data_IF_319841899225
#
_entry.id   IF_319841899225
#
_cell.length_a   1.000
_cell.length_b   1.000
_cell.length_c   1.000
_cell.angle_alpha   90.00
_cell.angle_beta   90.00
_cell.angle_gamma   90.00
#
_symmetry.space_group_name_H-M   'P 1'
#
loop_
_entity.id
_entity.type
_entity.pdbx_description
1 polymer ?
#
# COMPACT_ATOMS: atom_id res chain seq x y z
N UNK A 1 15.56 -5.44 -2.30
CA UNK A 1 15.67 -4.69 -3.70
C UNK A 1 16.64 -3.59 -3.84
N UNK A 2 17.19 -3.40 -5.19
CA UNK A 2 18.08 -2.58 -5.68
C UNK A 2 18.25 -0.98 -5.15
N UNK A 3 16.56 -0.45 -5.17
CA UNK A 3 16.56 1.31 -4.87
C UNK A 3 15.85 1.64 -3.17
N UNK A 4 15.86 0.12 -2.17
CA UNK A 4 15.54 0.27 -0.81
C UNK A 4 14.09 0.65 -0.46
N UNK A 5 13.40 -0.16 -2.02
CA UNK A 5 11.61 -0.14 -1.46
C UNK A 5 11.74 -1.37 -0.36
N UNK A 6 12.36 -2.30 -0.34
CA UNK A 6 11.92 -3.18 0.35
C UNK A 6 12.43 -3.14 2.14
N UNK A 7 13.10 -1.53 2.56
CA UNK A 7 13.23 -1.34 3.67
C UNK A 7 11.92 -0.36 4.44
N UNK A 8 10.57 -0.40 3.67
CA UNK A 8 9.68 0.24 3.85
C UNK A 8 8.46 -1.23 3.19
N UNK A 9 7.03 -1.01 4.31
CA UNK A 9 6.25 -1.83 4.40
C UNK A 9 5.47 -1.74 3.10
N UNK A 10 4.68 -2.55 2.51
CA UNK A 10 4.05 -1.29 0.86
C UNK A 10 2.85 -2.22 0.92
N UNK A 11 1.43 -1.44 1.12
CA UNK A 11 0.16 -1.97 0.82
C UNK A 11 -0.48 -1.32 -0.20
N UNK A 12 -1.98 -1.74 -0.50
CA UNK A 12 -2.42 -1.09 -1.53
C UNK A 12 -3.71 -0.58 -0.86
N UNK A 13 -4.54 0.33 -1.11
CA UNK A 13 -5.23 1.02 -0.06
C UNK A 13 -6.31 1.51 -1.15
N UNK A 14 -7.82 1.11 -0.92
CA UNK A 14 -9.44 1.43 -1.65
C UNK A 14 -9.95 1.75 -0.76
N UNK A 15 -10.43 3.16 -1.28
CA UNK A 15 -11.09 3.97 -0.03
C UNK A 15 -12.01 5.25 -1.48
N UNK A 16 -12.41 5.84 -0.49
CA UNK A 16 -13.10 6.85 -1.04
C UNK A 16 -12.28 8.12 -1.26
N UNK A 17 -12.16 8.73 -2.21
CA UNK A 17 -11.42 10.06 -2.60
C UNK A 17 -12.03 11.16 -1.18
N UNK A 18 -11.13 11.83 -0.40
CA UNK A 18 -11.82 12.23 0.66
C UNK A 18 -12.46 13.55 0.21
N UNK A 19 -13.31 13.44 0.68
CA UNK A 19 -14.27 14.93 0.92
C UNK A 19 -13.73 16.12 2.08
N UNK A 20 -14.04 17.00 2.46
CA UNK A 20 -13.39 18.07 3.24
C UNK A 20 -14.12 17.14 4.67
N UNK A 21 -13.58 17.71 5.38
CA UNK A 21 -13.03 16.80 7.07
C UNK A 21 -13.08 15.56 7.52
N UNK A 22 -13.22 14.61 6.06
CA UNK A 22 -12.84 13.04 6.42
C UNK A 22 -11.35 12.70 6.33
N UNK A 23 -11.14 12.28 7.18
CA UNK A 23 -9.51 10.89 6.82
C UNK A 23 -9.97 9.46 6.08
N UNK A 24 -9.57 9.72 4.73
CA UNK A 24 -9.51 8.73 4.16
C UNK A 24 -8.99 6.95 4.74
N UNK A 25 -7.98 6.93 5.63
CA UNK A 25 -8.10 6.18 6.62
C UNK A 25 -9.19 5.45 7.17
N UNK A 26 -10.46 6.33 7.62
CA UNK A 26 -12.24 5.85 8.27
C UNK A 26 -12.88 4.56 7.36
N UNK A 27 -12.43 5.00 6.13
CA UNK A 27 -13.02 4.38 4.97
C UNK A 27 -12.70 3.56 4.02
N UNK A 28 -11.42 3.58 4.41
CA UNK A 28 -10.39 2.74 3.36
C UNK A 28 -10.04 0.82 3.91
N UNK A 29 -9.83 0.38 3.02
CA UNK A 29 -10.10 -1.18 3.13
C UNK A 29 -8.51 -1.35 2.60
N UNK A 30 -7.39 -1.65 3.12
CA UNK A 30 -5.98 -2.15 3.32
C UNK A 30 -6.03 -3.26 2.80
N UNK A 31 -5.02 -3.96 1.42
CA UNK A 31 -5.03 -5.42 1.06
C UNK A 31 -2.99 -5.26 0.88
N UNK A 32 -2.72 -6.26 1.57
CA UNK A 32 -0.79 -6.28 1.45
C UNK A 32 -1.15 -8.06 1.56
N UNK A 33 0.35 -8.26 1.21
CA UNK A 33 1.03 -9.58 2.34
C UNK A 33 1.74 -8.73 3.05
N UNK A 34 1.43 -9.79 4.06
CA UNK A 34 2.49 -9.95 5.71
C UNK A 34 2.90 -10.74 6.06
N UNK A 35 4.12 -10.55 6.78
CA UNK A 35 4.12 -12.07 7.43
C UNK A 35 3.28 -12.23 8.94
N UNK A 36 3.00 -13.47 9.47
CA UNK A 36 2.29 -13.82 10.50
C UNK A 36 2.99 -15.04 11.08
N UNK A 37 3.03 -14.93 12.41
CA UNK A 37 3.63 -15.81 13.25
C UNK A 37 2.43 -17.39 13.17
N UNK A 38 2.47 -17.89 12.87
CA UNK A 38 1.27 -19.32 12.95
C UNK A 38 2.09 -20.48 13.67
N UNK A 39 1.17 -21.22 14.36
CA UNK A 39 1.31 -22.16 14.67
C UNK A 39 0.44 -23.02 14.07
N UNK A 40 1.34 -23.68 12.52
CA UNK A 40 0.86 -24.87 11.20
C UNK A 40 0.44 -26.10 12.22
N UNK A 41 1.38 -26.14 13.05
CA UNK A 41 1.49 -27.83 14.04
C UNK A 41 1.54 -27.79 15.45
N UNK A 42 0.56 -28.04 16.79
CA UNK A 42 0.67 -27.88 17.54
C UNK A 42 2.23 -28.39 17.98
N UNK A 43 2.92 -29.46 17.55
CA UNK A 43 3.77 -30.02 17.95
C UNK A 43 5.54 -29.72 17.22
N UNK A 44 5.11 -28.17 16.69
CA UNK A 44 6.12 -27.93 15.75
C UNK A 44 6.45 -26.47 16.54
N UNK A 45 7.44 -25.59 16.09
CA UNK A 45 7.69 -24.11 16.43
C UNK A 45 6.84 -23.13 15.83
N UNK A 46 6.42 -21.88 16.12
CA UNK A 46 5.56 -21.55 15.43
C UNK A 46 6.58 -20.81 14.35
N UNK A 47 5.89 -20.76 13.14
CA UNK A 47 6.43 -20.33 11.69
C UNK A 47 6.14 -19.21 11.25
N UNK A 48 7.08 -18.24 10.71
CA UNK A 48 7.08 -17.38 10.30
C UNK A 48 6.35 -17.46 8.44
N UNK A 49 5.07 -17.03 8.69
CA UNK A 49 4.28 -17.88 6.75
C UNK A 49 3.74 -16.49 6.70
N UNK A 50 3.75 -16.46 4.89
CA UNK A 50 2.99 -15.13 4.12
C UNK A 50 1.81 -15.12 4.45
N UNK A 51 0.68 -14.32 4.43
CA UNK A 51 -0.23 -13.95 3.97
C UNK A 51 -1.06 -12.77 3.53
N UNK A 52 -1.86 -13.15 3.03
CA UNK A 52 -3.03 -12.14 2.25
C UNK A 52 -3.72 -11.36 3.40
N UNK A 53 -3.72 -10.04 3.69
CA UNK A 53 -4.87 -9.85 4.44
C UNK A 53 -5.45 -8.82 3.82
N UNK A 54 -6.63 -8.63 4.24
CA UNK A 54 -7.66 -7.46 3.65
C UNK A 54 -8.48 -6.67 4.92
N UNK A 55 -8.45 -6.16 5.09
CA UNK A 55 -8.80 -5.23 6.35
C UNK A 55 -9.48 -3.53 6.34
N UNK A 56 -10.02 -3.63 7.26
CA UNK A 56 -10.20 -2.09 7.28
C UNK A 56 -9.47 -1.20 7.93
N UNK A 57 -9.10 0.03 7.13
CA UNK A 57 -7.64 0.60 8.30
C UNK A 57 -7.50 0.93 9.38
N UNK A 58 -9.17 0.98 9.71
CA UNK A 58 -8.96 1.70 11.15
C UNK A 58 -9.33 0.53 12.04
N UNK A 59 -8.98 -0.74 11.61
CA UNK A 59 -8.61 -2.11 12.90
C UNK A 59 -6.84 -1.99 12.61
N UNK A 60 -6.04 -1.32 11.67
CA UNK A 60 -4.80 -1.26 11.56
C UNK A 60 -3.92 -0.92 12.89
N UNK A 61 -3.98 -0.74 13.93
CA UNK A 61 -3.88 -0.05 14.98
C UNK A 61 -2.30 0.26 15.53
N UNK A 62 -1.37 -0.55 14.62
CA UNK A 62 -0.01 -0.65 14.95
C UNK A 62 0.88 -0.14 13.69
N UNK A 63 0.06 0.32 12.66
CA UNK A 63 1.02 0.43 11.08
C UNK A 63 0.87 2.17 11.19
N UNK A 64 2.58 2.83 11.43
CA UNK A 64 2.90 4.12 11.04
C UNK A 64 2.45 4.02 9.41
N UNK A 65 1.82 5.31 8.68
CA UNK A 65 1.63 5.18 7.74
C UNK A 65 3.01 6.62 7.42
N UNK A 66 3.71 6.20 6.35
CA UNK A 66 4.57 6.85 5.62
C UNK A 66 3.78 8.14 5.13
N UNK A 67 3.52 7.41 3.58
CA UNK A 67 2.84 8.12 2.78
C UNK A 67 1.90 7.69 1.68
N UNK A 68 0.84 8.10 1.19
CA UNK A 68 0.12 7.83 0.29
C UNK A 68 0.51 8.09 -0.81
N UNK A 69 0.25 7.32 -2.07
CA UNK A 69 0.18 7.93 -3.74
C UNK A 69 -0.64 7.23 -4.15
N UNK A 70 -1.65 8.22 -4.42
CA UNK A 70 -2.51 8.31 -5.39
C UNK A 70 -2.15 7.57 -7.14
N UNK A 71 -2.80 6.59 -7.10
CA UNK A 71 -2.32 5.64 -8.30
C UNK A 71 -3.32 5.65 -9.34
N UNK A 72 -4.57 5.46 -8.94
CA UNK A 72 -5.71 5.49 -10.13
C UNK A 72 -7.39 5.87 -9.18
N UNK A 73 -7.86 6.01 -10.14
CA UNK A 73 -9.92 6.30 -9.76
C UNK A 73 -9.86 4.58 -10.34
N UNK A 74 -11.40 4.58 -9.05
CA UNK A 74 -11.81 2.93 -8.78
C UNK A 74 -13.05 3.14 -9.37
N UNK A 75 -13.69 2.37 -10.77
CA UNK A 75 -15.04 2.17 -11.21
C UNK A 75 -15.84 1.13 -10.58
N UNK A 76 -14.88 0.20 -10.06
CA UNK A 76 -15.62 -1.12 -9.68
C UNK A 76 -14.69 -1.61 -8.38
N UNK A 77 -14.83 -1.32 -6.94
CA UNK A 77 -14.13 -1.98 -5.99
C UNK A 77 -14.44 -3.53 -5.62
N UNK A 78 -15.83 -3.89 -6.16
CA UNK A 78 -15.82 -5.28 -5.59
C UNK A 78 -14.95 -5.95 -6.68
N UNK A 79 -14.84 -5.60 -7.83
CA UNK A 79 -13.92 -6.41 -8.89
C UNK A 79 -12.56 -6.08 -8.49
N UNK A 80 -12.28 -4.84 -8.13
CA UNK A 80 -10.86 -4.86 -7.65
C UNK A 80 -10.31 -5.54 -6.80
N UNK A 81 -11.39 -5.52 -5.69
CA UNK A 81 -10.75 -6.65 -4.57
C UNK A 81 -10.76 -8.29 -4.84
N UNK A 82 -11.49 -8.68 -5.73
CA UNK A 82 -11.45 -10.18 -6.63
C UNK A 82 -10.00 -10.08 -7.23
N UNK A 83 -9.59 -8.97 -7.78
CA UNK A 83 -8.17 -9.20 -8.62
C UNK A 83 -7.37 -8.71 -7.45
N UNK A 84 -7.25 -8.50 -6.42
CA UNK A 84 -6.05 -8.21 -4.87
C UNK A 84 -6.18 -9.91 -4.66
N UNK A 85 -7.09 -10.27 -4.31
CA UNK A 85 -7.50 -11.58 -3.54
C UNK A 85 -6.88 -12.97 -4.67
N UNK A 86 -7.05 -12.72 -5.89
CA UNK A 86 -6.84 -13.59 -6.62
C UNK A 86 -4.98 -13.68 -7.47
N UNK A 87 -4.10 -12.90 -6.89
CA UNK A 87 -2.80 -12.69 -6.64
C UNK A 87 -1.94 -13.55 -5.53
N UNK A 88 -1.39 -14.34 -6.27
CA UNK A 88 -0.77 -15.47 -5.19
C UNK A 88 0.57 -15.01 -4.59
N UNK A 89 0.45 -15.38 -3.36
CA UNK A 89 1.59 -15.18 -2.53
C UNK A 89 2.68 -16.43 -3.03
N UNK A 90 4.17 -15.99 -3.07
CA UNK A 90 5.25 -17.04 -3.31
C UNK A 90 6.36 -17.05 -2.32
N UNK A 91 5.72 -17.67 -1.21
CA UNK A 91 7.10 -17.66 -0.07
C UNK A 91 8.57 -18.61 -0.40
N UNK A 92 7.79 -19.47 -1.45
CA UNK A 92 9.34 -19.97 -2.03
C UNK A 92 9.87 -19.21 -3.01
N UNK A 93 9.83 -18.05 -3.77
CA UNK A 93 10.40 -17.60 -4.02
C UNK A 93 11.59 -16.63 -3.73
N UNK A 94 12.54 -16.96 -3.96
CA UNK A 94 13.66 -16.42 -3.15
C UNK A 94 13.57 -14.11 -3.08
N UNK A 95 13.83 -13.63 -2.01
CA UNK A 95 13.82 -12.04 -2.32
C UNK A 95 12.00 -12.21 -2.89
N UNK A 96 10.91 -12.19 -2.59
CA UNK A 96 9.91 -12.25 -2.44
C UNK A 96 9.26 -11.67 -0.90
N UNK A 97 8.41 -10.42 -1.23
CA UNK A 97 8.37 -9.89 -0.33
C UNK A 97 6.58 -9.25 -0.70
N UNK A 98 6.09 -8.11 0.48
CA UNK A 98 5.15 -7.20 0.40
C UNK A 98 4.92 -6.45 -1.32
N UNK A 99 6.47 -5.71 -1.21
CA UNK A 99 7.05 -4.94 -2.72
C UNK A 99 6.65 -6.09 -3.78
N UNK A 100 7.01 -7.05 -3.77
CA UNK A 100 6.81 -7.91 -4.79
C UNK A 100 5.49 -8.60 -5.18
N UNK A 101 4.23 -8.51 -4.20
CA UNK A 101 3.07 -8.89 -3.83
C UNK A 101 2.30 -7.42 -4.81
N UNK A 102 2.56 -6.15 -4.30
CA UNK A 102 2.40 -4.71 -4.29
C UNK A 102 2.07 -5.26 -6.21
N UNK A 103 3.46 -4.74 -6.45
CA UNK A 103 3.48 -5.59 -8.18
C UNK A 103 3.22 -6.06 -8.94
N UNK A 104 2.73 -7.23 -8.27
CA UNK A 104 2.36 -8.05 -9.24
C UNK A 104 0.66 -7.66 -9.11
N UNK A 105 0.26 -6.80 -7.78
CA UNK A 105 -1.46 -6.77 -7.53
C UNK A 105 -1.54 -5.51 -9.00
N UNK A 106 -0.83 -4.41 -8.72
CA UNK A 106 -0.98 -3.10 -9.39
C UNK A 106 -1.09 -3.96 -11.43
N UNK A 107 0.10 -4.85 -11.59
CA UNK A 107 -0.21 -5.35 -13.07
C UNK A 107 -1.47 -6.41 -13.46
N UNK A 108 -1.97 -7.01 -12.36
CA UNK A 108 -3.43 -7.63 -12.62
C UNK A 108 -4.43 -6.73 -12.72
N UNK A 109 -4.15 -5.55 -11.88
CA UNK A 109 -5.67 -4.69 -11.55
C UNK A 109 -5.42 -4.28 -12.52
N UNK A 110 -4.16 -3.35 -13.85
CA UNK A 110 -4.18 -2.86 -15.10
C UNK A 110 -4.67 -3.89 -16.04
N UNK A 111 -4.18 -5.31 -16.03
CA UNK A 111 -4.57 -6.42 -17.05
C UNK A 111 -6.24 -6.31 -17.00
N UNK A 112 -6.66 -6.54 -15.70
CA UNK A 112 -8.11 -6.63 -15.66
C UNK A 112 -9.22 -5.63 -16.09
N UNK A 113 -8.14 -4.22 -16.55
CA UNK A 113 -9.34 -3.19 -17.32
C UNK A 113 -10.33 -2.88 -17.35
N UNK A 114 -11.00 -3.29 -16.34
CA UNK A 114 -12.55 -2.67 -15.90
C UNK A 114 -12.81 -2.42 -14.64
N UNK A 115 -11.73 -2.69 -13.28
CA UNK A 115 -11.82 -2.63 -12.25
C UNK A 115 -11.33 -1.00 -11.80
N UNK A 116 -10.81 -0.49 -13.05
CA UNK A 116 -10.29 0.90 -12.99
C UNK A 116 -10.16 2.15 -13.18
N UNK A 117 -10.24 3.28 -13.66
CA UNK A 117 -10.24 4.47 -14.31
C UNK A 117 -9.12 4.91 -15.22
N UNK A 118 -8.86 6.17 -15.14
CA UNK A 118 -7.45 6.90 -14.83
C UNK A 118 -6.62 6.16 -14.03
N UNK A 119 -5.51 6.29 -14.49
CA UNK A 119 -4.51 5.23 -13.75
C UNK A 119 -2.96 5.48 -14.21
N UNK A 120 -2.33 5.04 -13.36
CA UNK A 120 -0.73 4.87 -13.34
C UNK A 120 -0.26 3.94 -12.70
N UNK A 121 -0.25 2.86 -13.39
CA UNK A 121 0.14 1.66 -12.69
C UNK A 121 1.09 1.00 -13.30
N UNK A 122 2.01 1.86 -13.68
CA UNK A 122 3.99 1.56 -13.78
C UNK A 122 4.01 0.96 -12.62
N UNK A 123 4.85 -0.10 -12.13
CA UNK A 123 5.37 -0.04 -10.84
C UNK A 123 6.97 0.85 -10.89
N UNK A 124 7.91 1.21 -11.51
CA UNK A 124 8.85 1.83 -12.20
C UNK A 124 8.29 3.19 -11.73
N UNK A 125 7.35 3.76 -11.91
CA UNK A 125 7.28 5.05 -11.39
C UNK A 125 5.97 5.43 -10.61
N UNK A 126 5.27 3.96 -10.06
CA UNK A 126 4.66 4.54 -8.93
C UNK A 126 5.70 4.06 -7.71
N UNK A 127 6.44 3.01 -7.67
CA UNK A 127 7.71 3.31 -6.88
C UNK A 127 9.05 4.52 -6.76
N UNK A 128 9.35 5.04 -8.07
CA UNK A 128 10.03 5.99 -7.85
C UNK A 128 9.07 7.06 -7.72
N UNK A 129 8.45 7.42 -7.59
CA UNK A 129 7.89 8.79 -6.85
C UNK A 129 7.10 8.30 -5.34
N UNK A 130 6.82 7.18 -5.15
CA UNK A 130 6.76 6.88 -3.68
C UNK A 130 7.82 7.15 -2.86
N UNK A 131 9.30 6.41 -3.15
CA UNK A 131 10.61 6.61 -2.61
C UNK A 131 11.24 8.02 -2.58
N UNK A 132 11.13 8.96 -3.26
CA UNK A 132 11.04 10.64 -3.91
C UNK A 132 10.15 11.11 -2.74
N UNK A 133 8.89 10.54 -2.33
CA UNK A 133 8.12 11.83 -1.78
C UNK A 133 8.13 11.02 -0.64
N UNK A 134 8.86 10.33 -0.44
CA UNK A 134 9.15 9.95 1.62
C UNK A 134 10.55 10.45 1.57
N UNK A 135 11.59 9.72 0.96
CA UNK A 135 12.81 10.54 0.96
C UNK A 135 12.52 12.35 1.40
N UNK A 136 11.92 13.02 0.38
CA UNK A 136 11.74 14.35 0.79
C UNK A 136 10.93 14.67 2.25
N UNK A 137 10.13 14.01 2.64
CA UNK A 137 9.34 14.41 3.64
C UNK A 137 10.16 14.07 4.90
N UNK A 138 10.92 13.08 4.35
CA UNK A 138 12.30 12.66 5.43
C UNK A 138 13.07 13.67 5.77
N UNK A 139 13.71 14.56 4.53
CA UNK A 139 14.64 15.65 4.21
C UNK A 139 13.93 16.72 5.08
N UNK A 140 12.55 16.80 5.01
CA UNK A 140 12.21 17.99 6.10
C UNK A 140 11.47 17.90 7.23
N UNK A 141 11.81 17.14 7.58
CA UNK A 141 12.54 16.48 9.18
C UNK A 141 10.85 16.06 9.51
N UNK A 142 10.03 16.01 8.77
CA UNK A 142 8.58 15.20 9.10
C UNK A 142 8.23 14.11 10.09
N UNK A 143 9.44 13.07 9.91
CA UNK A 143 8.76 11.91 10.78
C UNK A 143 9.83 12.06 11.86
N UNK A 144 10.32 13.09 12.53
CA UNK A 144 11.38 13.21 13.45
C UNK A 144 10.62 13.87 14.46
N UNK A 145 10.68 13.63 15.88
CA UNK A 145 9.85 14.02 16.68
C UNK A 145 9.51 15.45 17.46
N UNK A 146 10.63 16.31 16.49
CA UNK A 146 10.55 17.50 16.24
C UNK A 146 9.63 18.20 15.38
N UNK A 147 9.20 17.35 14.29
CA UNK A 147 9.00 17.38 12.57
C UNK A 147 7.36 18.45 13.10
N UNK A 148 7.28 18.73 11.82
CA UNK A 148 5.61 19.79 11.56
C UNK A 148 4.34 18.45 12.13
N UNK A 149 4.05 19.54 13.19
CA UNK A 149 2.75 18.75 13.42
C UNK A 149 2.20 18.63 12.77
N UNK A 150 1.73 17.54 11.68
CA UNK A 150 0.40 17.39 11.07
C UNK A 150 -0.48 16.04 11.31
N UNK A 151 -1.65 16.88 11.31
CA UNK A 151 -2.59 15.47 11.74
C UNK A 151 -2.95 14.54 10.23
N UNK A 152 -2.76 15.17 9.16
CA UNK A 152 -2.94 14.73 8.20
C UNK A 152 -1.44 14.04 7.42
N UNK A 153 -1.96 12.83 7.19
CA UNK A 153 -1.01 11.74 5.87
C UNK A 153 -0.37 11.99 4.85
N UNK A 154 1.08 12.35 4.81
CA UNK A 154 1.25 12.88 3.25
C UNK A 154 0.82 12.26 2.12
N UNK A 155 -0.02 12.78 0.98
CA UNK A 155 -0.29 12.36 -0.06
C UNK A 155 -0.20 12.87 -0.99
N UNK A 156 0.79 12.04 -2.10
CA UNK A 156 0.91 12.46 -4.01
C UNK A 156 -0.07 11.79 -4.61
N UNK A 157 -0.95 12.25 -5.44
CA UNK A 157 -1.53 12.29 -6.33
C UNK A 157 -0.82 12.39 -7.84
N UNK A 158 -0.56 11.14 -8.18
CA UNK A 158 0.32 10.89 -9.32
C UNK A 158 -0.60 11.66 -10.78
N UNK A 159 -1.44 11.70 -10.76
CA UNK A 159 -2.50 11.94 -11.88
C UNK A 159 -2.35 13.19 -12.34
N UNK A 160 -2.41 14.57 -11.49
CA UNK A 160 -2.44 15.30 -11.43
C UNK A 160 -1.17 16.07 -11.12
N UNK A 161 0.10 14.94 -10.28
CA UNK A 161 1.45 15.06 -9.92
C UNK A 161 1.59 16.08 -9.06
N UNK A 162 0.74 16.05 -7.96
CA UNK A 162 0.68 17.04 -6.66
C UNK A 162 0.60 16.41 -5.30
N UNK A 163 1.48 16.89 -4.30
CA UNK A 163 0.42 16.70 -2.96
C UNK A 163 -1.08 17.09 -2.85
N UNK A 164 -1.68 16.52 -2.32
CA UNK A 164 -3.14 16.66 -1.91
C UNK A 164 -3.37 16.29 -0.57
N UNK A 165 -3.63 17.35 -0.07
CA UNK A 165 -4.81 17.21 1.43
C UNK A 165 -5.98 16.06 1.28
N UNK A 166 -5.70 15.05 2.41
CA UNK A 166 -6.31 13.91 2.45
C UNK A 166 -6.60 13.48 3.74
#
# INVERSE_FOLDING_TARGET
MPGLEDTYHWALMVGPRPKRNRMVEDWSIRFHAKQSLERVDPKLPIQSVWQYEEAPWAACKHNILLARIGVAKINDAARLREVFESVPLRPDVVGWNCVSWVKEALAAADMDDRALGDRVLSWEKVRNVAMHYVATKTGCGRYEVSGPLSNYTPTWDILVDKEVTA
#
